data_IF_634836174324
#
_entry.id   IF_634836174324
#
_cell.length_a   1.000
_cell.length_b   1.000
_cell.length_c   1.000
_cell.angle_alpha   90.00
_cell.angle_beta   90.00
_cell.angle_gamma   90.00
#
_symmetry.space_group_name_H-M   'P 1'
#
loop_
_entity.id
_entity.type
_entity.pdbx_description
1 polymer ?
#
# COMPACT_ATOMS: atom_id res chain seq x y z
N UNK A 1 -16.60 -2.67 20.64
CA UNK A 1 -16.29 -2.25 19.10
C UNK A 1 -15.67 -1.36 19.39
N UNK A 2 -14.36 -1.27 19.10
CA UNK A 2 -13.19 -0.08 18.54
C UNK A 2 -13.75 0.62 17.86
N UNK A 3 -13.71 2.41 18.20
CA UNK A 3 -14.56 3.00 17.34
C UNK A 3 -12.98 3.45 16.41
N UNK A 4 -13.31 3.85 14.79
CA UNK A 4 -12.04 4.01 14.28
C UNK A 4 -12.41 5.56 14.58
N UNK A 5 -11.17 5.91 14.55
CA UNK A 5 -11.01 7.99 15.05
C UNK A 5 -10.41 8.33 13.38
N UNK A 6 -10.45 9.36 13.31
CA UNK A 6 -9.60 10.03 12.08
C UNK A 6 -8.10 9.95 11.54
N UNK A 7 -7.30 9.46 12.57
CA UNK A 7 -5.64 8.89 12.15
C UNK A 7 -6.51 7.50 11.72
N UNK A 8 -7.34 6.90 12.03
CA UNK A 8 -6.89 5.58 11.70
C UNK A 8 -8.03 5.21 10.03
N UNK A 9 -8.94 6.32 10.12
CA UNK A 9 -9.52 6.43 8.44
C UNK A 9 -8.28 7.34 7.65
N UNK A 10 -7.44 7.72 8.07
CA UNK A 10 -6.30 8.59 7.51
C UNK A 10 -5.63 7.55 6.70
N UNK A 11 -5.29 6.80 8.22
CA UNK A 11 -4.07 5.00 7.68
C UNK A 11 -4.74 4.54 6.38
N UNK A 12 -6.03 3.98 7.06
CA UNK A 12 -6.53 3.03 5.94
C UNK A 12 -6.82 3.66 4.55
N UNK A 13 -6.79 4.95 4.15
CA UNK A 13 -6.78 5.83 2.80
C UNK A 13 -5.67 5.82 2.38
N UNK A 14 -4.29 6.07 3.34
CA UNK A 14 -3.55 6.23 2.49
C UNK A 14 -2.50 4.62 2.17
N UNK A 15 -2.76 4.00 2.77
CA UNK A 15 -2.82 2.56 2.15
C UNK A 15 -2.86 2.01 0.92
N UNK A 16 -4.80 2.38 0.37
CA UNK A 16 -5.41 1.75 -0.52
C UNK A 16 -5.14 3.05 -1.65
N UNK A 17 -4.71 4.36 -1.14
CA UNK A 17 -4.58 5.41 -2.34
C UNK A 17 -2.90 4.36 -2.74
N UNK A 18 -1.64 4.27 -1.78
CA UNK A 18 -0.71 3.69 -2.13
C UNK A 18 -0.73 2.32 -3.26
N UNK A 19 -1.81 1.23 -2.80
CA UNK A 19 -2.00 0.24 -3.95
C UNK A 19 -2.57 0.85 -5.04
N UNK A 20 -3.20 2.03 -5.28
CA UNK A 20 -3.98 2.23 -6.50
C UNK A 20 -2.76 3.22 -7.36
N UNK A 21 -1.77 3.54 -6.32
CA UNK A 21 -0.73 4.33 -7.39
C UNK A 21 0.69 3.52 -7.39
N UNK A 22 0.47 2.47 -6.89
CA UNK A 22 1.37 1.21 -7.47
C UNK A 22 1.06 0.47 -8.13
N UNK A 23 -0.04 0.70 -8.85
CA UNK A 23 -0.91 -0.63 -9.34
C UNK A 23 0.06 -1.48 -10.52
N UNK A 24 1.09 -0.91 -11.15
CA UNK A 24 1.74 -2.09 -12.17
C UNK A 24 2.70 -2.78 -10.96
N UNK A 25 3.03 -2.24 -10.08
CA UNK A 25 3.77 -3.99 -8.98
C UNK A 25 3.17 -4.84 -8.70
N UNK A 26 1.87 -4.36 -8.35
CA UNK A 26 0.60 -5.84 -7.71
C UNK A 26 -0.05 -6.27 -8.70
N UNK A 27 -0.08 -5.91 -9.84
CA UNK A 27 -0.65 -6.97 -10.71
C UNK A 27 -0.56 -7.70 -11.48
N UNK A 28 1.16 -7.94 -11.45
CA UNK A 28 1.80 -9.48 -12.08
C UNK A 28 1.72 -10.36 -11.14
N UNK A 29 1.50 -10.48 -9.77
CA UNK A 29 1.45 -11.80 -9.15
C UNK A 29 0.26 -12.94 -8.58
N UNK A 30 -0.10 -12.72 -9.51
CA UNK A 30 -1.76 -13.39 -9.15
C UNK A 30 -2.11 -14.34 -10.30
N UNK A 31 -1.62 -14.29 -11.10
CA UNK A 31 -1.55 -15.85 -12.04
C UNK A 31 -0.23 -16.08 -13.07
N UNK A 32 -0.18 -17.49 -13.04
CA UNK A 32 1.42 -17.40 -14.01
C UNK A 32 0.75 -17.44 -15.61
N UNK A 33 0.54 -16.10 -15.94
CA UNK A 33 -0.11 -16.50 -17.43
C UNK A 33 0.37 -14.86 -17.65
N UNK A 34 1.75 -14.98 -18.34
CA UNK A 34 2.49 -13.98 -19.43
C UNK A 34 0.76 -13.59 -20.19
N UNK A 35 0.18 -13.01 -19.83
CA UNK A 35 -0.82 -11.94 -20.95
C UNK A 35 -0.85 -10.73 -20.85
N UNK A 36 -0.01 -10.14 -21.99
CA UNK A 36 -0.42 -8.68 -22.89
C UNK A 36 -1.70 -9.12 -23.13
N UNK A 37 -3.04 -8.25 -22.35
CA UNK A 37 -4.43 -8.12 -23.32
C UNK A 37 -4.95 -7.74 -21.96
N UNK A 38 -4.69 -6.02 -21.55
CA UNK A 38 -5.63 -5.61 -21.23
C UNK A 38 -6.64 -5.11 -22.26
N UNK A 39 -7.17 -6.78 -22.77
CA UNK A 39 -8.42 -5.84 -23.58
C UNK A 39 -9.48 -6.23 -22.59
N UNK A 40 -10.52 -4.97 -23.02
CA UNK A 40 -11.51 -4.41 -21.92
C UNK A 40 -12.86 -4.97 -22.22
N UNK A 41 -12.93 -6.71 -22.39
CA UNK A 41 -14.06 -6.84 -22.69
C UNK A 41 -14.15 -8.86 -21.72
N UNK A 42 -13.60 -8.61 -21.15
CA UNK A 42 -13.87 -10.06 -20.06
C UNK A 42 -14.80 -9.35 -18.67
N UNK A 43 -15.68 -9.08 -18.65
CA UNK A 43 -16.72 -8.74 -17.88
C UNK A 43 -17.56 -10.19 -17.42
N UNK A 44 -16.98 -11.71 -17.03
CA UNK A 44 -17.67 -12.33 -16.50
C UNK A 44 -16.64 -12.97 -14.98
N UNK A 45 -17.29 -13.18 -14.00
CA UNK A 45 -17.32 -13.33 -12.85
C UNK A 45 -16.01 -12.41 -12.28
N UNK A 46 -16.16 -11.05 -11.27
CA UNK A 46 -15.34 -10.55 -10.44
C UNK A 46 -15.05 -9.38 -10.82
N UNK A 47 -15.52 -7.78 -10.33
CA UNK A 47 -14.49 -6.87 -10.62
C UNK A 47 -13.19 -6.80 -10.42
N UNK A 48 -12.68 -6.42 -11.39
CA UNK A 48 -11.37 -5.81 -11.09
C UNK A 48 -10.71 -5.24 -9.44
N UNK A 49 -9.93 -5.71 -9.43
CA UNK A 49 -8.46 -5.69 -8.20
C UNK A 49 -9.08 -4.01 -7.96
N UNK A 50 -8.75 -3.14 -8.66
CA UNK A 50 -9.19 -1.79 -8.58
C UNK A 50 -10.39 -1.31 -8.33
N UNK A 51 -11.41 -1.83 -9.14
CA UNK A 51 -12.79 -1.73 -8.18
C UNK A 51 -13.15 -2.39 -6.85
N UNK A 52 -12.37 -3.71 -6.45
CA UNK A 52 -12.04 -3.92 -4.68
C UNK A 52 -12.08 -2.61 -4.28
N UNK A 53 -10.64 -1.96 -4.45
CA UNK A 53 -10.13 -0.78 -3.89
C UNK A 53 -10.58 0.37 -3.65
N UNK A 54 -11.53 0.80 -4.73
CA UNK A 54 -12.85 1.82 -5.01
C UNK A 54 -13.45 1.31 -3.98
N UNK A 55 -14.17 0.28 -3.96
CA UNK A 55 -15.36 -0.08 -2.92
C UNK A 55 -14.88 0.44 -1.70
N UNK A 56 -13.37 -0.11 -1.10
CA UNK A 56 -12.68 -0.18 0.31
C UNK A 56 -12.50 1.25 0.43
N UNK A 57 -12.67 2.11 -0.37
CA UNK A 57 -12.54 3.99 -0.02
C UNK A 57 -14.16 4.60 -0.06
N UNK A 58 -14.76 4.00 -0.69
CA UNK A 58 -16.47 4.13 -0.42
C UNK A 58 -16.88 4.01 0.99
N UNK A 59 -16.34 2.43 1.50
CA UNK A 59 -16.70 1.89 2.92
C UNK A 59 -15.92 3.08 3.89
N UNK A 60 -14.85 3.56 3.29
CA UNK A 60 -14.15 4.48 4.76
C UNK A 60 -14.90 6.18 5.28
N UNK A 61 -15.29 6.64 3.65
CA UNK A 61 -16.04 7.54 3.05
C UNK A 61 -17.27 7.37 3.94
N UNK A 62 -18.34 6.05 4.26
CA UNK A 62 -19.43 6.08 5.16
C UNK A 62 -18.63 5.94 6.31
N UNK A 63 -17.54 5.54 6.73
CA UNK A 63 -17.00 5.32 8.30
C UNK A 63 -16.84 6.85 8.42
N UNK A 64 -16.40 7.72 7.93
CA UNK A 64 -16.24 9.50 7.92
C UNK A 64 -17.93 10.19 8.48
N UNK A 65 -18.94 9.66 7.38
CA UNK A 65 -20.39 10.37 8.16
C UNK A 65 -20.25 9.37 9.65
N UNK A 66 -20.72 8.00 9.32
CA UNK A 66 -20.84 7.77 10.92
C UNK A 66 -20.06 8.19 11.91
N UNK A 67 -18.62 8.65 11.79
CA UNK A 67 -18.17 9.44 12.82
C UNK A 67 -18.43 10.77 12.68
N UNK A 68 -19.02 11.73 12.09
CA UNK A 68 -19.39 12.99 12.15
C UNK A 68 -20.88 12.81 13.13
N UNK A 69 -21.62 11.88 12.47
CA UNK A 69 -23.01 11.13 13.05
C UNK A 69 -22.98 11.64 14.52
N UNK A 70 -22.06 10.98 14.89
CA UNK A 70 -22.26 10.57 16.30
C UNK A 70 -20.79 11.85 17.52
N UNK A 71 -20.19 12.59 16.77
CA UNK A 71 -19.81 13.74 17.32
C UNK A 71 -20.55 14.97 17.17
N UNK A 72 -21.81 14.58 16.70
CA UNK A 72 -22.59 15.47 16.14
C UNK A 72 -23.89 15.61 17.40
N UNK A 73 -23.94 13.96 17.86
CA UNK A 73 -24.65 13.28 18.43
C UNK A 73 -24.48 13.67 19.99
N UNK A 74 -23.02 13.34 20.29
CA UNK A 74 -22.52 13.91 21.43
C UNK A 74 -22.62 15.50 21.76
N UNK A 75 -22.70 16.34 21.18
CA UNK A 75 -22.87 17.76 20.70
C UNK A 75 -24.46 18.16 21.23
N UNK A 76 -25.21 17.10 21.53
CA UNK A 76 -26.43 17.51 22.06
C UNK A 76 -27.38 17.48 20.82
N UNK A 77 -27.12 17.37 19.67
CA UNK A 77 -27.95 17.26 18.18
C UNK A 77 -27.13 18.41 17.35
N UNK A 78 -25.48 18.29 17.76
CA UNK A 78 -25.26 19.22 16.89
C UNK A 78 -25.49 19.16 15.64
N UNK A 79 -25.49 20.19 14.40
CA UNK A 79 -25.70 20.25 13.26
C UNK A 79 -24.54 19.06 12.08
N UNK A 80 -25.15 17.67 12.23
CA UNK A 80 -24.38 17.41 10.75
C UNK A 80 -23.99 17.74 9.67
N UNK A 81 -24.21 18.45 8.91
CA UNK A 81 -23.78 19.21 7.95
C UNK A 81 -22.45 20.09 8.49
N UNK A 82 -22.66 20.65 9.75
CA UNK A 82 -20.98 21.25 9.98
C UNK A 82 -20.00 20.52 10.16
N UNK A 83 -20.60 19.33 11.00
CA UNK A 83 -19.75 18.74 11.91
C UNK A 83 -18.82 17.48 10.65
N UNK A 84 -19.61 17.10 9.62
CA UNK A 84 -19.15 16.20 8.39
C UNK A 84 -17.85 17.05 7.53
N UNK A 85 -18.35 18.36 7.31
CA UNK A 85 -16.98 18.41 6.40
C UNK A 85 -15.86 18.93 7.40
N UNK A 86 -15.99 19.24 8.88
CA UNK A 86 -14.97 19.32 9.98
C UNK A 86 -14.24 17.78 10.28
N UNK A 87 -14.82 16.89 10.03
CA UNK A 87 -14.46 15.59 10.07
C UNK A 87 -13.66 14.84 9.06
N UNK A 88 -13.95 15.58 7.79
CA UNK A 88 -13.39 15.30 6.11
C UNK A 88 -12.18 15.97 6.53
N UNK A 89 -11.98 17.09 6.84
CA UNK A 89 -10.64 17.81 6.46
C UNK A 89 -9.91 17.80 7.87
N UNK A 90 -10.08 16.98 8.80
CA UNK A 90 -9.30 16.41 9.86
C UNK A 90 -8.51 15.25 9.33
N UNK A 91 -9.60 14.63 8.80
CA UNK A 91 -9.07 13.42 7.90
C UNK A 91 -7.90 13.80 6.57
N UNK A 92 -8.50 14.54 6.45
CA UNK A 92 -7.60 14.82 4.92
C UNK A 92 -6.40 15.73 5.27
N UNK A 93 -6.22 16.45 6.47
CA UNK A 93 -4.77 16.93 6.99
C UNK A 93 -4.07 15.78 7.42
N UNK A 94 -4.34 14.96 8.54
CA UNK A 94 -4.04 13.47 8.66
C UNK A 94 -3.48 12.84 7.31
N UNK A 95 -4.12 12.70 6.54
CA UNK A 95 -3.73 11.76 5.37
C UNK A 95 -2.65 12.68 4.45
N UNK A 96 -2.98 13.77 4.48
CA UNK A 96 -1.79 14.81 3.55
C UNK A 96 -0.11 14.56 4.57
N UNK A 97 -0.48 14.71 6.21
CA UNK A 97 0.75 14.63 6.71
C UNK A 97 1.56 13.07 6.14
N UNK A 98 0.14 12.31 6.55
CA UNK A 98 1.20 10.87 6.27
C UNK A 98 1.26 10.51 5.20
N UNK A 99 0.77 11.09 3.93
CA UNK A 99 1.40 11.03 2.65
C UNK A 99 2.63 11.93 1.84
N UNK A 100 2.94 13.10 3.01
CA UNK A 100 4.13 13.94 3.11
C UNK A 100 5.72 13.55 3.58
N UNK A 101 5.12 12.41 4.42
CA UNK A 101 6.04 12.05 4.74
C UNK A 101 6.55 10.53 4.41
N UNK A 102 6.96 10.63 3.42
CA UNK A 102 7.29 9.87 2.35
C UNK A 102 7.22 8.18 2.66
N UNK A 103 5.49 7.59 2.82
CA UNK A 103 6.32 6.28 2.96
C UNK A 103 5.77 5.88 1.56
N UNK A 104 7.43 5.81 1.38
CA UNK A 104 8.01 4.66 0.26
C UNK A 104 7.09 3.29 1.19
N UNK A 105 6.68 2.38 1.05
CA UNK A 105 6.64 1.28 1.90
C UNK A 105 7.55 0.32 1.69
N UNK A 106 8.82 0.59 1.30
CA UNK A 106 10.19 0.07 1.51
C UNK A 106 10.11 0.33 2.87
N UNK A 107 10.22 -1.14 3.42
CA UNK A 107 10.84 -0.85 5.16
C UNK A 107 12.45 -0.08 4.67
N UNK A 108 12.64 0.67 5.71
CA UNK A 108 14.13 1.80 5.69
C UNK A 108 15.26 0.88 4.88
N UNK A 109 15.21 0.49 5.08
CA UNK A 109 16.29 -0.83 4.49
C UNK A 109 16.04 -1.36 2.76
N UNK A 110 15.33 -1.02 2.67
CA UNK A 110 15.20 -1.38 0.76
C UNK A 110 15.22 0.04 0.09
N UNK A 111 16.58 0.02 -1.11
CA UNK A 111 16.72 1.36 -1.71
C UNK A 111 16.39 0.81 -3.33
N UNK A 112 15.25 1.58 -4.10
CA UNK A 112 14.57 1.69 -5.01
C UNK A 112 15.89 1.57 -6.07
N UNK A 113 16.14 0.61 -7.00
CA UNK A 113 17.17 0.27 -8.13
C UNK A 113 16.67 0.12 -9.40
N UNK A 114 17.30 1.04 -10.68
CA UNK A 114 17.28 0.39 -11.73
C UNK A 114 18.21 -0.67 -12.27
N UNK A 115 17.72 -1.89 -12.83
CA UNK A 115 18.68 -2.86 -13.36
C UNK A 115 19.23 -2.52 -14.38
N UNK A 116 20.49 -2.08 -14.40
CA UNK A 116 21.72 -1.90 -15.13
C UNK A 116 22.21 -2.82 -16.13
N UNK A 117 22.32 -3.73 -15.49
CA UNK A 117 22.82 -5.06 -16.17
C UNK A 117 22.25 -6.60 -16.08
N UNK A 118 22.07 -6.92 -17.38
CA UNK A 118 21.30 -7.86 -17.83
C UNK A 118 21.91 -9.64 -17.19
N UNK A 119 21.41 -10.55 -16.90
CA UNK A 119 21.63 -11.53 -16.24
C UNK A 119 21.49 -11.75 -14.55
N UNK A 120 20.75 -10.80 -14.00
CA UNK A 120 20.90 -10.87 -12.53
C UNK A 120 19.56 -12.05 -12.40
N UNK A 121 19.08 -12.39 -11.32
CA UNK A 121 18.12 -13.72 -11.29
C UNK A 121 17.30 -12.96 -9.88
N UNK A 122 16.78 -13.24 -9.47
CA UNK A 122 15.49 -12.70 -8.23
C UNK A 122 15.46 -14.19 -7.32
N UNK A 123 16.37 -13.52 -6.33
CA UNK A 123 16.72 -14.93 -5.33
C UNK A 123 14.97 -15.66 -4.38
N UNK A 124 14.26 -15.14 -4.96
CA UNK A 124 12.46 -15.43 -4.24
C UNK A 124 11.78 -15.95 -6.08
N UNK A 125 11.10 -15.39 -6.63
CA UNK A 125 10.87 -16.23 -7.72
C UNK A 125 11.53 -17.04 -8.99
N UNK A 126 13.09 -16.64 -8.61
CA UNK A 126 13.60 -17.36 -9.91
C UNK A 126 13.79 -17.14 -10.93
N UNK A 127 12.95 -15.98 -11.48
CA UNK A 127 13.28 -15.09 -12.76
C UNK A 127 14.14 -14.22 -12.54
N UNK A 128 14.31 -13.40 -14.23
CA UNK A 128 15.55 -12.66 -14.79
C UNK A 128 14.77 -11.50 -14.09
N UNK A 129 15.89 -10.79 -13.79
CA UNK A 129 15.32 -9.09 -13.52
C UNK A 129 15.95 -8.37 -14.90
N UNK A 130 15.20 -7.61 -15.53
CA UNK A 130 15.43 -7.40 -16.93
C UNK A 130 16.16 -6.12 -16.38
N UNK A 131 16.79 -5.96 -17.57
CA UNK A 131 17.34 -4.22 -17.70
C UNK A 131 16.43 -3.31 -18.15
N UNK A 132 16.56 -1.96 -16.86
CA UNK A 132 15.99 -0.90 -16.61
C UNK A 132 14.87 -1.16 -15.90
N UNK A 133 14.13 -2.38 -15.75
CA UNK A 133 13.26 -2.79 -14.62
C UNK A 133 13.41 -2.32 -13.41
N UNK A 134 12.61 -1.85 -12.85
CA UNK A 134 12.63 -1.20 -11.21
C UNK A 134 12.77 -2.22 -10.51
N UNK A 135 13.78 -2.54 -9.36
CA UNK A 135 13.82 -3.38 -8.55
C UNK A 135 14.22 -2.64 -7.26
N UNK A 136 14.51 -3.78 -6.15
CA UNK A 136 14.60 -3.37 -4.86
C UNK A 136 15.79 -3.73 -4.49
N UNK A 137 17.06 -3.26 -3.97
CA UNK A 137 18.44 -3.51 -3.10
C UNK A 137 18.16 -3.56 -1.98
N UNK A 138 18.48 -4.58 -0.91
CA UNK A 138 18.50 -4.34 0.36
C UNK A 138 20.37 -4.05 0.85
N UNK A 139 20.66 -3.63 1.97
CA UNK A 139 21.75 -3.11 2.47
C UNK A 139 23.00 -3.98 1.99
N UNK A 140 22.57 -5.67 2.01
CA UNK A 140 23.43 -6.26 1.70
C UNK A 140 24.08 -6.33 0.33
N UNK A 141 23.23 -5.43 -0.71
CA UNK A 141 23.05 -5.25 -2.29
C UNK A 141 22.91 -6.37 -2.93
N UNK A 142 21.86 -7.89 -2.25
CA UNK A 142 20.87 -8.69 -3.27
C UNK A 142 19.91 -7.87 -3.67
N UNK A 143 19.52 -7.89 -4.71
CA UNK A 143 18.65 -7.30 -6.07
C UNK A 143 17.59 -7.93 -5.87
N UNK A 144 16.34 -8.06 -5.64
CA UNK A 144 15.30 -8.78 -5.89
C UNK A 144 13.85 -7.23 -6.88
N UNK A 145 13.14 -8.59 -7.30
CA UNK A 145 11.74 -7.79 -7.94
C UNK A 145 11.56 -7.33 -6.66
N UNK A 146 11.93 -5.74 -6.31
CA UNK A 146 10.09 -4.88 -5.70
C UNK A 146 8.66 -5.46 -5.41
N UNK A 147 8.03 -6.33 -5.47
CA UNK A 147 7.25 -7.02 -4.85
C UNK A 147 7.61 -8.01 -4.38
N UNK A 148 8.46 -9.34 -4.53
CA UNK A 148 9.09 -10.15 -4.44
C UNK A 148 9.60 -9.75 -2.86
N UNK A 149 10.47 -8.99 -2.77
CA UNK A 149 10.85 -8.48 -1.47
C UNK A 149 10.22 -7.80 -0.55
N UNK A 150 9.23 -7.34 -0.79
CA UNK A 150 8.09 -6.94 -0.28
C UNK A 150 7.00 -7.90 0.61
N UNK A 151 6.81 -8.62 -0.30
CA UNK A 151 5.62 -9.92 0.12
C UNK A 151 6.57 -10.25 1.40
N UNK A 152 7.82 -11.24 0.87
CA UNK A 152 8.87 -12.26 1.67
C UNK A 152 9.00 -11.12 2.94
N UNK A 153 9.48 -9.67 2.79
CA UNK A 153 9.71 -8.93 4.59
C UNK A 153 8.07 -9.13 5.17
N UNK A 154 6.79 -8.94 4.58
CA UNK A 154 5.76 -9.15 5.01
C UNK A 154 5.12 -9.88 5.93
N UNK A 155 5.63 -11.21 4.88
CA UNK A 155 5.51 -13.19 5.30
C UNK A 155 5.89 -13.38 6.49
N UNK A 156 7.32 -13.15 6.80
CA UNK A 156 8.31 -13.41 8.00
C UNK A 156 8.23 -12.41 9.21
N UNK A 157 8.73 -12.92 9.92
CA UNK A 157 8.33 -12.88 11.53
C UNK A 157 10.10 -12.02 11.88
N UNK A 158 11.19 -12.40 10.96
CA UNK A 158 12.29 -11.72 10.74
C UNK A 158 12.43 -11.12 9.29
N UNK A 159 12.58 -9.85 9.55
CA UNK A 159 12.92 -9.33 8.28
C UNK A 159 14.56 -9.59 8.04
N UNK A 160 14.23 -10.57 7.23
CA UNK A 160 15.96 -10.89 6.72
C UNK A 160 16.09 -10.75 4.95
N UNK A 161 17.13 -11.02 4.73
CA UNK A 161 17.71 -11.20 2.92
C UNK A 161 17.50 -12.81 2.83
N UNK A 162 16.56 -13.18 1.56
CA UNK A 162 16.64 -14.01 1.67
C UNK A 162 18.06 -15.06 1.24
N UNK A 163 18.60 -14.49 0.65
CA UNK A 163 20.37 -14.98 0.20
C UNK A 163 20.94 -14.81 1.23
N UNK A 164 21.18 -14.21 2.09
CA UNK A 164 22.25 -14.39 3.04
C UNK A 164 21.82 -14.00 4.35
N UNK A 165 20.25 -13.57 4.74
CA UNK A 165 19.79 -13.69 6.31
C UNK A 165 20.63 -12.47 6.70
N UNK A 166 20.73 -11.47 5.77
CA UNK A 166 20.81 -10.09 6.31
C UNK A 166 19.53 -9.30 6.85
N UNK A 167 19.77 -9.06 8.29
CA UNK A 167 18.59 -8.13 8.58
C UNK A 167 18.43 -6.89 8.36
N UNK A 168 17.02 -6.60 7.78
CA UNK A 168 16.59 -4.79 7.53
C UNK A 168 16.46 -4.39 8.93
N UNK A 169 17.34 -3.63 9.08
CA UNK A 169 16.91 -2.33 9.97
C UNK A 169 15.46 -1.71 9.61
N UNK A 170 14.20 -2.12 9.79
CA UNK A 170 13.00 -0.90 9.65
C UNK A 170 13.19 -0.42 11.18
N UNK A 171 13.36 1.20 10.36
CA UNK A 171 13.17 2.07 11.91
C UNK A 171 11.74 2.11 11.67
N UNK A 172 11.37 1.52 12.69
CA UNK A 172 9.99 1.88 13.57
C UNK A 172 9.98 2.85 13.79
N UNK A 173 9.06 4.25 13.58
CA UNK A 173 8.66 5.10 13.18
C UNK A 173 8.28 5.25 15.27
N UNK A 174 8.96 5.09 16.26
CA UNK A 174 8.88 5.47 17.78
C UNK A 174 7.59 6.69 17.75
N UNK A 175 6.33 6.26 17.63
CA UNK A 175 5.61 7.33 18.47
C UNK A 175 4.77 7.53 19.56
#
# INVERSE_FOLDING_TARGET
MVYMDVVDIAMAKAEILHRLSNWGYYSTISDGSRTINDSPRSWNNGGSRRDKEELQLIKLDAKIHKLARLRADATGGGDFYKILPQVKLEVMFHLARILSENPDPAPAGLMDVVIGEGGQVCGICREELNVGERGRAMECQHKFHSCCIMEWLQLQEKKTCPLCRHEVQIKELDF
#
